data_IF_996685586101
#
_entry.id   IF_996685586101
#
_cell.length_a   1.000
_cell.length_b   1.000
_cell.length_c   1.000
_cell.angle_alpha   90.00
_cell.angle_beta   90.00
_cell.angle_gamma   90.00
#
_symmetry.space_group_name_H-M   'P 1'
#
loop_
_entity.id
_entity.type
_entity.pdbx_description
1 polymer ?
#
# COMPACT_ATOMS: atom_id res chain seq x y z
N UNK A 1 -17.15 -32.41 -47.50
CA UNK A 1 -18.04 -32.59 -45.89
C UNK A 1 -16.87 -32.27 -44.92
N UNK A 2 -15.46 -33.11 -44.96
CA UNK A 2 -14.86 -33.24 -43.85
C UNK A 2 -14.11 -31.86 -43.62
N UNK A 3 -13.94 -31.16 -44.34
CA UNK A 3 -13.07 -29.67 -44.45
C UNK A 3 -13.99 -28.44 -43.30
N UNK A 4 -15.45 -28.39 -43.52
CA UNK A 4 -16.37 -27.65 -42.20
C UNK A 4 -16.24 -28.09 -41.10
N UNK A 5 -16.46 -29.54 -40.56
CA UNK A 5 -16.58 -30.19 -39.40
C UNK A 5 -15.16 -29.78 -38.10
N UNK A 6 -13.89 -29.70 -39.24
CA UNK A 6 -12.82 -29.68 -38.57
C UNK A 6 -12.61 -27.61 -38.35
N UNK A 7 -12.82 -27.21 -38.78
CA UNK A 7 -13.17 -25.39 -38.96
C UNK A 7 -14.07 -24.84 -37.85
N UNK A 8 -15.45 -25.78 -37.40
CA UNK A 8 -16.09 -25.62 -36.19
C UNK A 8 -15.48 -26.14 -35.10
N UNK A 9 -14.72 -26.97 -34.86
CA UNK A 9 -13.89 -27.63 -34.18
C UNK A 9 -12.96 -26.32 -33.40
N UNK A 10 -12.01 -26.43 -34.41
CA UNK A 10 -11.18 -25.56 -34.45
C UNK A 10 -11.48 -23.90 -33.69
N UNK A 11 -12.31 -23.48 -34.50
CA UNK A 11 -13.41 -22.04 -33.54
C UNK A 11 -13.62 -22.12 -32.68
N UNK A 12 -14.65 -23.45 -32.39
CA UNK A 12 -15.32 -23.55 -30.69
C UNK A 12 -13.87 -23.89 -29.48
N UNK A 13 -12.38 -24.63 -30.02
CA UNK A 13 -11.62 -24.37 -29.69
C UNK A 13 -10.96 -22.54 -29.07
N UNK A 14 -10.89 -21.97 -30.19
CA UNK A 14 -10.33 -20.87 -29.98
C UNK A 14 -10.95 -20.16 -28.98
N UNK A 15 -12.46 -20.05 -29.22
CA UNK A 15 -13.01 -19.09 -28.44
C UNK A 15 -13.53 -19.72 -26.96
N UNK A 16 -12.89 -20.56 -26.49
CA UNK A 16 -12.99 -21.62 -25.22
C UNK A 16 -11.79 -21.09 -24.71
N UNK A 17 -10.50 -21.13 -25.47
CA UNK A 17 -9.42 -21.11 -25.04
C UNK A 17 -9.30 -19.42 -24.34
N UNK A 18 -9.70 -18.36 -25.61
CA UNK A 18 -10.07 -16.80 -25.17
C UNK A 18 -10.82 -16.69 -24.07
N UNK A 19 -12.35 -17.04 -23.93
CA UNK A 19 -13.05 -16.97 -23.15
C UNK A 19 -12.18 -17.52 -21.69
N UNK A 20 -11.43 -18.36 -21.61
CA UNK A 20 -10.89 -19.11 -20.17
C UNK A 20 -9.23 -17.75 -19.89
N UNK A 21 -8.83 -17.11 -20.89
CA UNK A 21 -7.73 -16.34 -20.70
C UNK A 21 -8.88 -15.32 -20.36
N UNK A 22 -9.88 -14.54 -21.03
CA UNK A 22 -10.55 -13.26 -20.12
C UNK A 22 -11.26 -13.59 -18.65
N UNK A 23 -11.52 -15.10 -18.64
CA UNK A 23 -11.82 -14.66 -16.91
C UNK A 23 -10.66 -15.20 -16.27
N UNK A 24 -9.45 -15.30 -16.59
CA UNK A 24 -8.22 -16.03 -15.80
C UNK A 24 -7.86 -14.42 -15.54
N UNK A 25 -7.69 -13.63 -16.66
CA UNK A 25 -7.08 -12.16 -16.49
C UNK A 25 -8.02 -11.72 -15.90
N UNK A 26 -9.03 -11.44 -16.08
CA UNK A 26 -10.50 -10.89 -15.18
C UNK A 26 -10.55 -10.79 -13.82
N UNK A 27 -10.38 -12.10 -13.30
CA UNK A 27 -10.23 -12.83 -12.22
C UNK A 27 -9.21 -12.15 -10.73
N UNK A 28 -7.90 -12.50 -12.13
CA UNK A 28 -6.72 -12.42 -11.64
C UNK A 28 -6.69 -10.25 -10.80
N UNK A 29 -7.48 -9.50 -12.19
CA UNK A 29 -7.04 -8.31 -12.03
C UNK A 29 -8.40 -7.81 -11.00
N UNK A 30 -8.94 -8.18 -10.37
CA UNK A 30 -10.19 -8.14 -9.55
C UNK A 30 -9.77 -8.35 -7.97
N UNK A 31 -8.38 -9.69 -7.95
CA UNK A 31 -7.89 -10.37 -6.59
C UNK A 31 -6.61 -9.72 -6.55
N UNK A 32 -5.67 -9.29 -7.26
CA UNK A 32 -4.12 -9.10 -7.08
C UNK A 32 -4.10 -8.11 -6.40
N UNK A 33 -5.31 -6.72 -6.18
CA UNK A 33 -4.72 -5.52 -5.41
C UNK A 33 -5.14 -6.15 -3.74
N UNK A 34 -5.55 -7.34 -3.25
CA UNK A 34 -5.69 -7.44 -2.24
C UNK A 34 -4.43 -8.12 -2.08
N UNK A 35 -4.08 -9.35 -2.83
CA UNK A 35 -2.55 -9.62 -3.00
C UNK A 35 -1.63 -8.60 -2.34
N UNK A 36 -1.84 -7.90 -2.97
CA UNK A 36 -0.06 -6.99 -2.84
C UNK A 36 -0.74 -6.33 -1.23
N UNK A 37 -1.61 -6.34 -1.25
CA UNK A 37 -1.71 -5.37 0.33
C UNK A 37 -1.39 -6.74 1.31
N UNK A 38 -1.60 -7.81 1.11
CA UNK A 38 -1.65 -9.05 2.11
C UNK A 38 0.20 -9.37 2.21
N UNK A 39 0.71 -9.28 0.98
CA UNK A 39 2.32 -9.53 0.93
C UNK A 39 2.69 -8.21 1.48
N UNK A 40 2.27 -7.19 1.67
CA UNK A 40 3.20 -5.79 2.51
C UNK A 40 2.70 -5.64 3.85
N UNK A 41 1.37 -6.97 4.71
CA UNK A 41 0.99 -6.87 5.86
C UNK A 41 2.07 -7.95 6.36
N UNK A 42 2.67 -8.90 6.21
CA UNK A 42 2.98 -10.09 6.21
C UNK A 42 3.99 -10.17 6.90
N UNK A 43 4.71 -10.36 8.17
CA UNK A 43 5.70 -10.21 8.41
C UNK A 43 6.76 -11.64 8.54
N UNK A 44 6.46 -12.70 7.82
CA UNK A 44 7.42 -13.78 7.07
C UNK A 44 7.56 -12.89 6.01
N UNK A 45 7.36 -12.09 4.95
CA UNK A 45 7.49 -12.03 3.78
C UNK A 45 9.07 -11.32 3.81
N UNK A 46 9.93 -11.85 2.98
CA UNK A 46 11.70 -11.63 3.37
C UNK A 46 11.29 -9.99 2.94
N UNK A 47 13.22 -9.21 3.16
CA UNK A 47 12.72 -7.76 3.32
C UNK A 47 12.79 -7.29 1.61
N UNK A 48 13.98 -8.21 0.72
CA UNK A 48 13.77 -8.30 -0.39
C UNK A 48 12.68 -8.33 -1.33
N UNK A 49 11.63 -9.00 -0.59
CA UNK A 49 10.26 -8.96 -1.34
C UNK A 49 9.43 -7.64 -1.15
N UNK A 50 9.40 -7.49 0.35
CA UNK A 50 8.82 -6.41 0.43
C UNK A 50 9.34 -5.12 -0.39
N UNK A 51 10.79 -4.94 -0.68
CA UNK A 51 11.39 -3.85 -1.22
C UNK A 51 10.93 -3.96 -2.83
N UNK A 52 10.68 -5.16 -3.04
CA UNK A 52 9.86 -5.08 -4.70
C UNK A 52 8.53 -4.38 -4.81
N UNK A 53 7.58 -4.77 -3.49
CA UNK A 53 6.20 -4.22 -3.55
C UNK A 53 6.26 -2.68 -3.32
N UNK A 54 7.05 -2.12 -2.60
CA UNK A 54 6.90 -0.64 -3.13
C UNK A 54 7.98 0.21 -3.94
N UNK A 55 7.57 1.52 -4.58
CA UNK A 55 8.72 2.30 -4.85
C UNK A 55 8.86 3.09 -3.57
N UNK A 56 10.52 3.43 -3.18
CA UNK A 56 10.94 3.89 -1.73
C UNK A 56 10.61 5.55 -2.22
N UNK A 57 11.17 5.62 -3.13
CA UNK A 57 11.46 7.17 -3.81
C UNK A 57 10.27 7.78 -3.56
N UNK A 58 8.89 7.20 -4.49
CA UNK A 58 7.83 7.84 -4.69
C UNK A 58 7.21 7.78 -3.43
N UNK A 59 6.97 6.62 -2.68
CA UNK A 59 6.38 6.74 -1.04
C UNK A 59 6.94 7.77 0.00
N UNK A 60 8.29 7.91 -0.39
CA UNK A 60 9.32 9.20 0.37
C UNK A 60 8.66 10.16 -0.10
N UNK A 61 8.84 10.85 -1.34
CA UNK A 61 7.96 11.86 -1.73
C UNK A 61 6.69 12.33 -1.44
N UNK A 62 5.68 11.43 -1.41
CA UNK A 62 4.67 11.32 -1.26
C UNK A 62 3.96 11.67 0.09
N UNK A 63 5.11 11.64 1.27
CA UNK A 63 5.19 11.87 2.74
C UNK A 63 5.78 13.34 2.40
N UNK A 64 6.26 13.39 2.24
CA UNK A 64 7.20 15.33 2.19
C UNK A 64 6.05 16.04 1.82
N UNK A 65 5.46 15.55 0.94
CA UNK A 65 4.11 16.53 -0.13
C UNK A 65 3.18 16.63 1.12
N UNK A 66 3.12 15.78 2.57
CA UNK A 66 2.05 15.95 3.22
C UNK A 66 3.12 16.38 5.01
N UNK A 67 4.21 16.93 5.11
CA UNK A 67 5.06 17.35 5.42
C UNK A 67 4.55 19.14 5.56
N UNK A 68 4.28 19.70 7.24
CA UNK A 68 4.25 21.45 7.03
C UNK A 68 5.80 22.07 7.20
N UNK A 69 5.65 22.52 6.80
CA UNK A 69 6.83 23.58 7.05
C UNK A 69 7.79 23.92 8.42
N UNK A 70 7.34 23.29 9.46
CA UNK A 70 8.16 23.64 10.36
C UNK A 70 8.72 22.19 10.42
N UNK A 71 8.84 21.23 9.94
CA UNK A 71 10.02 20.51 9.79
C UNK A 71 11.24 20.36 9.12
N UNK A 72 11.26 21.22 8.14
CA UNK A 72 12.04 22.38 7.54
C UNK A 72 13.13 23.04 8.59
N UNK A 73 12.54 23.40 9.74
CA UNK A 73 13.57 24.09 10.71
C UNK A 73 14.09 23.01 11.48
N UNK A 74 13.79 21.53 11.69
CA UNK A 74 14.46 20.73 12.72
C UNK A 74 15.86 20.44 12.37
N UNK A 75 16.13 21.16 13.60
CA UNK A 75 17.78 20.42 13.78
C UNK A 75 18.70 19.08 13.92
N UNK A 76 19.73 18.49 13.26
CA UNK A 76 19.74 17.26 14.12
C UNK A 76 19.85 16.98 15.36
N UNK A 77 19.32 16.09 15.79
CA UNK A 77 19.45 14.59 15.04
C UNK A 77 17.95 14.56 13.99
N UNK A 78 17.22 15.55 14.42
CA UNK A 78 15.67 15.11 13.81
C UNK A 78 15.38 15.99 12.01
N UNK A 79 16.47 15.46 11.60
CA UNK A 79 16.36 16.35 10.23
C UNK A 79 15.00 15.90 9.40
N UNK A 80 14.70 16.47 8.78
CA UNK A 80 13.66 16.15 7.40
C UNK A 80 13.64 15.02 7.14
N UNK A 81 15.01 15.02 6.19
CA UNK A 81 15.30 14.08 5.63
C UNK A 81 15.38 12.26 6.80
N UNK A 82 15.73 12.56 7.87
CA UNK A 82 15.83 11.66 8.49
C UNK A 82 14.45 11.04 8.72
N UNK A 83 13.79 11.73 8.94
CA UNK A 83 11.93 11.86 9.52
C UNK A 83 11.70 10.94 7.96
N UNK A 84 11.92 11.33 6.82
CA UNK A 84 11.57 11.04 6.13
C UNK A 84 12.39 9.61 5.35
N UNK A 85 13.53 9.29 6.16
CA UNK A 85 14.00 8.13 5.71
C UNK A 85 13.41 6.81 6.78
N UNK A 86 13.16 7.53 7.85
CA UNK A 86 12.57 6.28 8.62
C UNK A 86 11.00 6.48 8.38
N UNK A 87 10.40 7.22 7.71
CA UNK A 87 9.13 6.74 7.42
C UNK A 87 9.38 5.66 6.33
N UNK A 88 9.77 6.06 5.29
CA UNK A 88 10.38 5.36 3.92
C UNK A 88 10.77 4.14 3.98
N UNK A 89 10.95 3.38 4.73
CA UNK A 89 11.70 2.42 5.65
C UNK A 89 10.87 1.02 5.27
N UNK A 90 11.17 0.32 4.86
CA UNK A 90 10.68 -1.04 4.78
C UNK A 90 10.05 -1.67 6.06
N UNK A 91 10.11 -1.52 7.13
CA UNK A 91 9.47 -1.84 8.54
C UNK A 91 8.33 -0.78 8.61
N UNK A 92 8.86 0.62 8.36
CA UNK A 92 8.14 1.27 8.72
C UNK A 92 6.73 1.34 7.51
N UNK A 93 7.05 1.11 6.44
CA UNK A 93 5.79 0.77 5.20
C UNK A 93 4.80 0.10 5.69
N UNK A 94 5.89 -1.27 6.18
CA UNK A 94 4.59 -2.66 6.86
C UNK A 94 4.07 -2.45 7.50
N UNK A 95 4.76 -1.50 8.51
CA UNK A 95 3.71 -0.62 9.79
C UNK A 95 2.59 -0.35 9.41
N UNK A 96 2.85 0.69 8.73
CA UNK A 96 1.66 1.55 7.97
C UNK A 96 0.53 0.43 7.83
N UNK A 97 0.71 -0.18 7.15
CA UNK A 97 -0.22 -0.75 6.30
C UNK A 97 -0.85 -1.87 7.16
N UNK A 98 -0.56 -2.60 8.54
CA UNK A 98 -0.57 -3.58 9.65
C UNK A 98 -1.25 -2.92 10.58
N UNK A 99 -1.15 -1.04 10.56
CA UNK A 99 -1.66 -0.10 11.62
C UNK A 99 -2.54 0.91 11.25
N UNK A 100 -3.25 0.65 10.29
CA UNK A 100 -3.41 1.93 9.37
C UNK A 100 -4.33 3.13 9.87
N UNK A 101 -4.87 2.99 11.27
CA UNK A 101 -5.22 3.78 11.95
C UNK A 101 -4.26 4.52 12.90
N UNK A 102 -2.87 4.19 12.83
CA UNK A 102 -2.25 4.66 14.06
C UNK A 102 -1.57 5.70 13.36
N UNK A 103 -0.74 6.19 14.55
CA UNK A 103 0.17 7.76 14.34
C UNK A 103 1.19 7.34 13.12
N UNK A 104 1.89 7.99 12.66
CA UNK A 104 2.95 7.92 11.61
C UNK A 104 4.12 7.81 12.37
N UNK A 105 4.29 8.44 13.69
CA UNK A 105 5.83 8.22 15.08
C UNK A 105 5.75 6.86 15.39
N UNK A 106 4.91 6.37 15.38
CA UNK A 106 4.81 5.03 15.91
C UNK A 106 5.19 4.12 14.80
N UNK A 107 4.50 3.61 13.53
CA UNK A 107 5.21 3.30 12.25
C UNK A 107 6.55 3.34 11.91
N UNK A 108 6.78 4.66 12.35
CA UNK A 108 8.39 4.79 12.14
C UNK A 108 9.08 5.13 13.09
N UNK A 109 9.06 4.48 13.94
CA UNK A 109 9.39 4.73 15.49
C UNK A 109 11.10 3.89 15.84
N UNK A 110 11.18 2.66 14.45
CA UNK A 110 12.31 2.11 14.60
C UNK A 110 13.53 2.95 13.52
N UNK A 111 13.29 3.53 13.19
CA UNK A 111 13.87 4.48 12.32
C UNK A 111 14.13 5.86 12.81
N UNK A 112 13.17 6.41 13.94
CA UNK A 112 13.33 7.53 14.37
C UNK A 112 14.85 8.14 15.33
N UNK A 113 15.38 8.95 15.41
CA UNK A 113 15.98 9.06 16.55
C UNK A 113 15.11 8.77 18.47
N UNK A 114 16.14 7.92 18.98
CA UNK A 114 16.04 7.82 20.17
C UNK A 114 14.84 8.61 21.73
N UNK A 115 14.83 9.87 20.64
CA UNK A 115 14.75 10.64 21.81
C UNK A 115 13.68 11.84 20.91
N UNK A 116 13.48 11.32 19.56
CA UNK A 116 12.51 11.83 19.38
C UNK A 116 10.91 11.92 20.26
N UNK A 117 10.41 13.59 20.12
CA UNK A 117 9.04 13.86 21.04
C UNK A 117 8.02 13.02 20.54
N UNK A 118 7.94 11.30 21.42
CA UNK A 118 6.28 11.41 21.57
C UNK A 118 5.63 12.71 21.69
N UNK A 119 5.18 13.34 20.83
CA UNK A 119 3.69 14.09 21.40
C UNK A 119 2.71 13.21 22.08
N UNK A 120 2.57 12.79 23.11
CA UNK A 120 1.30 12.36 23.35
C UNK A 120 -0.19 12.47 22.73
N UNK A 121 -0.66 11.45 21.98
CA UNK A 121 -1.50 11.23 20.50
C UNK A 121 -2.28 12.18 21.67
N UNK A 122 -3.13 13.14 20.51
CA UNK A 122 -4.13 14.09 21.03
C UNK A 122 -5.58 13.51 21.04
N UNK A 123 -6.01 12.12 21.41
CA UNK A 123 -7.20 11.38 21.54
C UNK A 123 -6.33 10.40 22.80
N UNK A 124 -7.68 9.56 22.70
CA UNK A 124 -7.09 8.42 23.84
C UNK A 124 -6.30 7.05 23.72
N UNK A 125 -4.99 7.24 24.39
CA UNK A 125 -3.96 6.51 24.10
C UNK A 125 -4.47 4.66 23.13
N UNK A 126 -3.24 4.87 22.18
CA UNK A 126 -3.77 3.86 20.78
C UNK A 126 -3.60 2.55 21.55
N UNK A 127 -5.17 2.30 21.18
CA UNK A 127 -5.75 1.01 22.49
C UNK A 127 -5.24 -0.18 21.10
N UNK A 128 -4.20 -0.63 21.49
CA UNK A 128 -4.07 -2.18 21.18
C UNK A 128 -3.94 -2.18 19.48
N UNK A 129 -2.51 -2.37 19.06
CA UNK A 129 -2.27 -2.71 17.64
C UNK A 129 -3.59 -2.58 16.26
N UNK A 130 -3.55 -1.27 16.32
CA UNK A 130 -5.10 -0.60 15.56
C UNK A 130 -5.35 -1.88 13.94
N UNK A 131 -5.18 -2.59 13.90
CA UNK A 131 -5.00 -3.11 12.85
C UNK A 131 -6.48 -3.33 11.97
N UNK A 132 -6.28 -3.82 10.40
CA UNK A 132 -7.98 -4.20 9.60
C UNK A 132 -7.47 -5.38 9.21
N UNK A 133 -8.22 -6.05 9.34
CA UNK A 133 -8.53 -7.36 8.39
C UNK A 133 -9.77 -7.31 6.94
N UNK A 134 -9.92 -6.06 6.74
CA UNK A 134 -10.92 -5.44 5.80
C UNK A 134 -10.59 -4.01 4.86
N UNK A 135 -10.38 -4.34 3.39
CA UNK A 135 -10.06 -3.18 2.78
C UNK A 135 -11.27 -3.08 1.33
N UNK A 136 -11.32 -1.35 1.51
CA UNK A 136 -12.55 -0.79 -0.08
C UNK A 136 -11.07 -0.83 -0.75
N UNK A 137 -11.54 -0.76 -2.02
CA UNK A 137 -10.51 -0.80 -3.20
C UNK A 137 -11.26 0.43 -4.11
N UNK A 138 -10.82 1.41 -4.49
CA UNK A 138 -11.23 2.40 -5.15
C UNK A 138 -10.49 2.64 -6.92
N UNK A 139 -11.10 2.26 -7.68
CA UNK A 139 -10.46 2.58 -9.22
C UNK A 139 -10.34 3.38 -9.56
N UNK A 140 -9.03 4.12 -9.56
CA UNK A 140 -9.33 5.80 -10.46
C UNK A 140 -8.40 5.67 -11.80
N UNK A 141 -8.09 4.68 -12.45
CA UNK A 141 -7.74 3.92 -13.46
C UNK A 141 -7.86 2.28 -13.91
N UNK A 142 -7.27 2.55 -14.78
CA UNK A 142 -6.79 0.74 -15.46
C UNK A 142 -5.92 0.31 -14.50
N UNK A 143 -4.84 1.16 -14.19
CA UNK A 143 -3.28 1.40 -13.80
C UNK A 143 -2.83 1.67 -12.28
N UNK A 144 -4.76 2.28 -12.18
CA UNK A 144 -4.44 2.93 -9.68
C UNK A 144 -5.21 2.35 -9.63
N UNK A 145 -4.87 1.93 -8.15
CA UNK A 145 -6.04 1.41 -7.17
C UNK A 145 -5.74 2.40 -5.68
N UNK A 146 -6.76 2.79 -5.28
CA UNK A 146 -6.71 3.34 -3.39
C UNK A 146 -7.43 2.42 -2.79
N UNK A 147 -6.54 1.77 -2.00
CA UNK A 147 -6.48 0.82 -0.89
C UNK A 147 -7.14 1.88 0.45
N UNK A 148 -8.31 1.69 1.00
CA UNK A 148 -8.46 2.49 2.35
C UNK A 148 -9.11 1.22 3.15
N UNK A 149 -8.59 1.27 4.41
CA UNK A 149 -9.24 0.44 5.53
C UNK A 149 -10.55 0.58 5.65
N UNK A 150 -11.86 -0.52 5.70
CA UNK A 150 -12.96 -0.23 6.00
C UNK A 150 -13.47 -0.92 6.61
N UNK A 151 -12.44 -1.44 7.82
CA UNK A 151 -13.06 -1.91 9.20
C UNK A 151 -13.99 -1.64 10.36
N UNK A 152 -13.50 0.42 10.14
CA UNK A 152 -14.43 0.51 11.50
C UNK A 152 -14.97 2.06 10.57
N UNK A 153 -16.07 2.26 11.01
CA UNK A 153 -17.19 3.23 10.95
C UNK A 153 -16.74 4.58 11.35
N UNK A 154 -16.15 4.50 12.78
CA UNK A 154 -15.95 5.68 13.55
C UNK A 154 -14.38 6.33 13.12
N UNK A 155 -13.25 5.81 12.72
CA UNK A 155 -12.05 6.22 12.00
C UNK A 155 -11.70 5.81 10.94
N UNK A 156 -11.70 7.09 10.01
CA UNK A 156 -10.71 7.30 8.84
C UNK A 156 -8.98 6.57 9.45
N UNK A 157 -8.92 5.28 8.36
CA UNK A 157 -7.45 5.26 8.44
C UNK A 157 -6.85 6.08 6.94
N UNK A 158 -5.73 5.73 6.98
CA UNK A 158 -4.91 5.91 5.86
C UNK A 158 -4.66 5.68 4.44
N UNK A 159 -4.63 6.24 3.80
CA UNK A 159 -4.82 5.77 1.69
C UNK A 159 -3.99 5.08 1.39
N UNK A 160 -3.88 4.28 0.62
CA UNK A 160 -3.07 3.50 0.00
C UNK A 160 -2.99 3.22 -1.81
N UNK A 161 -1.51 4.20 -2.35
CA UNK A 161 -2.23 4.08 -3.26
C UNK A 161 -1.32 3.41 -4.15
N UNK A 162 -1.72 2.24 -5.00
CA UNK A 162 -0.50 1.66 -5.85
C UNK A 162 -1.06 1.63 -7.17
N UNK A 163 0.10 1.57 -7.63
CA UNK A 163 0.24 1.80 -9.40
C UNK A 163 1.18 0.60 -9.98
N UNK A 164 0.12 -0.46 -10.69
CA UNK A 164 0.24 -1.48 -12.15
C UNK A 164 1.37 -1.47 -12.70
N UNK A 165 2.18 -2.80 -12.20
CA UNK A 165 3.63 -2.55 -13.14
C UNK A 165 3.79 -3.99 -13.73
N UNK A 166 3.40 -4.00 -14.71
CA UNK A 166 2.79 -5.29 -15.71
C UNK A 166 1.70 -6.32 -14.78
N UNK A 167 2.39 -6.88 -14.30
CA UNK A 167 0.91 -7.88 -13.16
C UNK A 167 0.86 -7.97 -11.84
N UNK A 168 1.89 -6.88 -11.49
CA UNK A 168 2.23 -6.85 -10.28
C UNK A 168 1.38 -4.95 -9.97
N UNK A 169 1.49 -4.89 -8.62
CA UNK A 169 0.81 -3.47 -7.79
C UNK A 169 2.31 -3.12 -7.03
N UNK A 170 2.70 -2.31 -7.05
CA UNK A 170 3.49 -1.22 -6.30
C UNK A 170 2.62 -0.24 -5.77
N UNK A 171 3.14 -0.44 -3.89
CA UNK A 171 2.67 0.76 -3.29
C UNK A 171 3.55 2.05 -3.84
N UNK A 172 2.78 3.36 -4.09
CA UNK A 172 3.72 4.42 -4.68
C UNK A 172 3.39 5.65 -3.80
N UNK A 173 2.54 5.58 -2.96
CA UNK A 173 2.03 6.63 -1.83
C UNK A 173 1.08 6.36 -0.86
N UNK A 174 1.76 6.57 0.69
CA UNK A 174 0.69 6.43 1.85
C UNK A 174 0.43 8.09 2.16
N UNK A 175 -1.35 8.05 1.75
CA UNK A 175 -1.62 9.12 2.38
C UNK A 175 -2.66 9.21 3.80
N UNK A 176 -1.68 9.90 4.92
CA UNK A 176 -2.26 9.72 6.14
C UNK A 176 -3.22 10.77 6.19
N UNK A 177 -4.18 10.44 7.36
CA UNK A 177 -4.90 11.44 7.92
C UNK A 177 -5.09 12.62 8.46
N UNK A 178 -3.13 12.52 9.53
CA UNK A 178 -2.87 13.57 10.10
C UNK A 178 -1.27 14.17 9.47
N UNK A 179 -1.49 15.53 9.41
CA UNK A 179 0.06 15.85 8.62
C UNK A 179 0.80 15.43 9.85
N UNK A 180 2.37 15.71 8.61
CA UNK A 180 3.71 15.68 9.76
C UNK A 180 3.88 16.59 9.94
N UNK A 181 4.13 17.01 11.29
CA UNK A 181 4.50 18.09 11.99
C UNK A 181 5.87 18.82 13.06
#
# INVERSE_FOLDING_TARGET
>A
MFSIMKSSRFIWLVTTIAAIVIVAGGSWYAFSPRLAIAALSDWETAPEELLALFDRARVRAAFENQMLSQVDTYEPPYTKDVILDAMSDLRAVRMFVNEPYGEWQFAAAAGLPADFPEEEPAGPMPRIMETTDSWSFDWSALNTIVATPSGRSEARGNSYRFERDGLSWHLVAIELTTDIR
#
